data_IF_944494492290
#
_entry.id   IF_944494492290
#
_cell.length_a   1.000
_cell.length_b   1.000
_cell.length_c   1.000
_cell.angle_alpha   90.00
_cell.angle_beta   90.00
_cell.angle_gamma   90.00
#
_symmetry.space_group_name_H-M   'P 1'
#
loop_
_entity.id
_entity.type
_entity.pdbx_description
1 polymer ?
#
# COMPACT_ATOMS: atom_id res chain seq x y z
N UNK A 1 -0.04 0.13 -26.65
CA UNK A 1 0.79 0.64 -25.30
C UNK A 1 2.50 0.46 -25.75
N UNK A 2 2.95 1.60 -25.84
CA UNK A 2 4.43 1.52 -25.97
C UNK A 2 4.89 1.25 -24.99
N UNK A 3 6.22 0.52 -24.96
CA UNK A 3 6.82 0.64 -23.82
C UNK A 3 7.07 2.06 -22.61
N UNK A 4 7.48 3.41 -23.02
CA UNK A 4 7.43 4.10 -22.40
C UNK A 4 5.74 4.18 -21.76
N UNK A 5 4.84 4.01 -22.91
CA UNK A 5 3.42 4.21 -22.01
C UNK A 5 3.21 3.21 -20.97
N UNK A 6 3.65 2.27 -21.18
CA UNK A 6 3.77 1.08 -20.31
C UNK A 6 4.20 1.72 -18.91
N UNK A 7 5.12 1.96 -19.09
CA UNK A 7 6.12 2.45 -17.66
C UNK A 7 5.16 3.39 -16.86
N UNK A 8 5.02 4.49 -17.88
CA UNK A 8 4.40 5.47 -17.09
C UNK A 8 2.85 4.88 -16.50
N UNK A 9 2.62 4.04 -16.73
CA UNK A 9 1.17 3.28 -16.03
C UNK A 9 1.33 3.00 -14.80
N UNK A 10 2.75 2.63 -14.20
CA UNK A 10 3.14 1.78 -13.50
C UNK A 10 3.47 3.08 -12.43
N UNK A 11 2.86 3.52 -11.66
CA UNK A 11 3.28 4.30 -10.32
C UNK A 11 4.36 4.19 -9.45
N UNK A 12 5.05 2.91 -9.08
CA UNK A 12 5.16 2.44 -8.54
C UNK A 12 6.78 1.56 -9.05
N UNK A 13 7.34 1.68 -10.20
CA UNK A 13 8.16 1.26 -10.65
C UNK A 13 8.75 1.54 -9.79
N UNK A 14 9.65 2.50 -9.26
CA UNK A 14 10.64 2.92 -8.52
C UNK A 14 9.98 3.33 -7.08
N UNK A 15 10.13 2.57 -5.97
CA UNK A 15 10.02 2.66 -4.79
C UNK A 15 10.60 2.71 -3.60
N UNK A 16 10.57 2.91 -2.62
CA UNK A 16 11.64 3.36 -1.46
C UNK A 16 10.61 2.85 -0.51
N UNK A 17 11.35 2.14 0.60
CA UNK A 17 10.80 1.81 1.69
C UNK A 17 11.49 2.42 3.31
N UNK A 18 11.13 3.60 4.34
CA UNK A 18 11.80 3.81 4.87
C UNK A 18 11.18 3.41 6.42
N UNK A 19 12.31 2.27 7.15
CA UNK A 19 11.88 2.06 8.58
C UNK A 19 12.61 3.69 9.36
N UNK A 20 11.05 4.03 9.97
CA UNK A 20 11.28 5.50 11.40
C UNK A 20 11.25 4.74 12.50
N UNK A 21 11.71 5.28 13.23
CA UNK A 21 10.99 5.05 14.59
C UNK A 21 10.15 6.00 15.51
N UNK A 22 9.47 4.87 15.99
CA UNK A 22 7.77 5.50 16.27
C UNK A 22 7.61 6.55 17.03
N UNK A 23 8.84 6.46 17.97
CA UNK A 23 8.87 8.30 18.91
C UNK A 23 8.97 9.22 17.34
N UNK A 24 7.63 10.31 17.54
CA UNK A 24 8.19 11.07 16.42
C UNK A 24 7.59 10.87 15.03
N UNK A 25 7.34 9.53 14.62
CA UNK A 25 7.41 9.34 13.44
C UNK A 25 6.68 10.51 12.55
N UNK A 26 5.12 10.83 12.75
CA UNK A 26 4.83 11.81 11.75
C UNK A 26 5.83 13.17 12.05
N UNK A 27 6.67 13.09 12.44
CA UNK A 27 7.63 14.84 12.21
C UNK A 27 8.54 14.31 11.50
N UNK A 28 9.00 12.56 11.57
CA UNK A 28 10.14 12.69 10.69
C UNK A 28 9.36 12.50 9.12
N UNK A 29 8.34 11.91 9.27
CA UNK A 29 7.31 12.04 7.60
C UNK A 29 7.33 13.52 7.40
N UNK A 30 7.03 14.19 7.62
CA UNK A 30 6.51 15.40 7.20
C UNK A 30 8.24 15.88 6.61
N UNK A 31 9.42 16.05 7.52
CA UNK A 31 10.63 16.35 7.50
C UNK A 31 11.12 15.71 6.32
N UNK A 32 11.05 14.56 5.88
CA UNK A 32 10.82 13.67 4.51
C UNK A 32 10.45 14.16 3.56
N UNK A 33 9.31 14.52 3.11
CA UNK A 33 8.10 15.04 2.75
C UNK A 33 9.12 16.30 1.82
N UNK A 34 9.57 17.29 3.18
CA UNK A 34 9.65 18.63 3.14
C UNK A 34 11.16 18.82 2.26
N UNK A 35 12.27 17.38 2.55
CA UNK A 35 13.55 17.35 2.14
C UNK A 35 13.35 17.40 0.68
N UNK A 36 11.97 15.91 0.35
CA UNK A 36 12.06 15.64 -1.18
C UNK A 36 11.30 17.22 -1.86
N UNK A 37 10.30 17.92 -1.53
CA UNK A 37 9.97 19.33 -1.74
C UNK A 37 11.50 20.24 -2.69
N UNK A 38 11.95 20.29 -1.11
CA UNK A 38 13.22 21.36 -1.43
C UNK A 38 14.17 20.79 -2.80
N UNK A 39 14.05 19.28 -2.78
CA UNK A 39 14.65 18.85 -4.51
C UNK A 39 14.03 18.88 -5.75
N UNK A 40 13.09 19.90 -5.38
CA UNK A 40 11.93 19.63 -6.56
C UNK A 40 10.97 18.51 -6.91
N UNK A 41 10.80 17.34 -5.79
CA UNK A 41 9.86 16.93 -6.22
C UNK A 41 8.34 17.04 -5.52
N UNK A 42 7.45 17.01 -6.37
CA UNK A 42 5.99 17.31 -5.99
C UNK A 42 5.40 15.65 -5.32
N UNK A 43 4.79 16.07 -3.65
CA UNK A 43 4.11 14.62 -3.26
C UNK A 43 2.39 14.93 -3.84
N UNK A 44 1.95 13.91 -4.95
CA UNK A 44 1.04 13.59 -6.00
C UNK A 44 -0.37 13.31 -4.83
N UNK A 45 0.24 12.46 -4.02
CA UNK A 45 -0.74 11.08 -3.44
C UNK A 45 -0.17 11.11 -2.31
N UNK A 46 -0.96 11.04 -0.71
CA UNK A 46 -0.48 10.46 0.68
C UNK A 46 -1.77 10.01 0.76
N UNK A 47 -1.46 8.59 0.78
CA UNK A 47 -2.23 7.43 1.88
C UNK A 47 -1.98 6.82 3.03
N UNK A 48 -2.58 7.25 3.91
CA UNK A 48 -2.29 7.10 5.53
C UNK A 48 -3.15 6.11 6.20
N UNK A 49 -2.25 4.61 5.76
CA UNK A 49 -3.02 3.16 5.83
C UNK A 49 -3.41 2.97 7.90
N UNK A 50 -2.54 3.48 8.65
CA UNK A 50 -2.97 3.36 10.18
C UNK A 50 -4.17 3.92 10.47
N UNK A 51 -4.87 5.16 9.35
CA UNK A 51 -6.50 5.28 9.58
C UNK A 51 -6.97 4.74 9.11
N UNK A 52 -6.55 4.19 7.68
CA UNK A 52 -7.65 3.96 6.40
C UNK A 52 -7.39 2.79 5.83
N UNK A 53 -8.48 2.46 5.17
CA UNK A 53 -8.09 0.91 4.19
C UNK A 53 -9.01 0.22 5.15
N UNK A 54 -8.80 -1.52 4.87
CA UNK A 54 -9.23 -2.53 5.49
C UNK A 54 -8.61 -2.78 6.16
N UNK A 55 -7.60 -2.15 7.20
CA UNK A 55 -6.88 -3.24 8.29
C UNK A 55 -5.86 -3.73 7.82
N UNK A 56 -5.60 -4.19 6.90
CA UNK A 56 -4.77 -5.44 6.47
C UNK A 56 -3.03 -4.92 6.25
N UNK A 57 -2.57 -3.70 6.21
CA UNK A 57 -1.56 -3.34 6.31
C UNK A 57 -1.75 -1.65 6.93
N UNK A 58 -0.66 -1.51 7.36
CA UNK A 58 0.01 -0.42 8.36
C UNK A 58 1.52 0.40 7.94
N UNK A 59 0.88 1.70 7.06
CA UNK A 59 2.09 2.28 6.38
C UNK A 59 1.50 3.56 6.24
N UNK A 60 2.47 4.45 5.89
CA UNK A 60 2.10 6.12 4.73
C UNK A 60 2.97 5.02 3.67
N UNK A 61 1.82 5.29 2.61
CA UNK A 61 2.53 5.51 1.25
C UNK A 61 2.17 6.94 0.36
N UNK A 62 3.64 7.65 -0.15
CA UNK A 62 3.38 8.85 -0.69
C UNK A 62 3.91 8.54 -1.70
N UNK A 63 3.23 8.81 -3.01
CA UNK A 63 3.67 8.75 -4.78
C UNK A 63 4.24 10.45 -4.83
N UNK A 64 5.23 10.57 -5.12
CA UNK A 64 6.01 11.91 -5.65
C UNK A 64 6.41 12.03 -7.06
N UNK A 65 6.14 12.88 -8.01
CA UNK A 65 6.71 13.23 -8.92
C UNK A 65 8.17 14.31 -9.46
N UNK A 66 8.97 14.05 -10.29
CA UNK A 66 9.78 15.18 -10.64
C UNK A 66 8.80 16.38 -11.62
N UNK A 67 9.73 17.36 -12.22
CA UNK A 67 9.15 18.09 -13.14
C UNK A 67 8.92 18.18 -14.13
N UNK A 68 9.80 16.36 -14.67
CA UNK A 68 9.83 15.84 -15.71
C UNK A 68 8.57 14.96 -15.62
N UNK A 69 8.11 14.81 -14.60
CA UNK A 69 6.53 14.03 -14.67
C UNK A 69 6.67 11.99 -14.18
N UNK A 70 8.56 11.88 -13.49
CA UNK A 70 8.66 10.49 -12.95
C UNK A 70 8.04 10.34 -11.84
N UNK A 71 6.99 9.16 -11.80
CA UNK A 71 6.63 9.04 -10.38
C UNK A 71 6.94 7.88 -9.50
N UNK A 72 7.51 8.10 -8.59
CA UNK A 72 7.77 7.10 -7.58
C UNK A 72 7.32 7.11 -6.29
N UNK A 73 7.16 5.75 -5.32
CA UNK A 73 6.39 5.84 -4.55
C UNK A 73 7.47 5.73 -3.15
N UNK A 74 7.24 6.38 -1.73
CA UNK A 74 7.81 6.47 -0.80
C UNK A 74 6.73 5.77 0.04
N UNK A 75 7.33 4.34 1.00
CA UNK A 75 6.64 4.18 1.76
C UNK A 75 7.04 4.25 3.42
N UNK A 76 6.51 4.97 4.41
CA UNK A 76 7.00 5.08 5.51
C UNK A 76 6.41 4.05 6.70
N UNK A 77 7.47 3.20 7.66
CA UNK A 77 6.60 2.13 8.10
C UNK A 77 7.64 2.68 9.11
N UNK A 78 6.83 2.35 10.68
CA UNK A 78 7.99 1.67 12.23
C UNK A 78 8.68 0.21 11.90
N UNK A 79 9.27 -0.03 12.65
CA UNK A 79 9.68 -1.16 12.37
C UNK A 79 8.56 -2.78 12.54
N UNK A 80 7.49 -2.60 13.51
CA UNK A 80 6.35 -3.29 13.76
C UNK A 80 5.61 -3.40 12.29
N UNK A 81 5.79 -1.76 11.80
CA UNK A 81 4.18 -2.11 10.35
C UNK A 81 5.28 -2.84 9.53
N UNK A 82 6.50 -2.50 9.04
CA UNK A 82 7.40 -3.33 8.29
C UNK A 82 7.32 -4.38 8.84
N UNK A 83 7.89 -4.73 9.86
CA UNK A 83 7.49 -6.42 10.12
C UNK A 83 6.35 -7.15 9.94
N UNK A 84 5.28 -6.62 10.43
CA UNK A 84 4.19 -7.14 10.09
C UNK A 84 3.45 -7.29 8.23
N UNK A 85 4.55 -6.13 7.41
CA UNK A 85 4.24 -6.35 6.25
C UNK A 85 5.38 -7.33 5.33
N UNK A 86 6.33 -7.27 5.97
CA UNK A 86 6.86 -8.88 5.95
C UNK A 86 6.52 -10.04 6.13
N UNK A 87 5.35 -10.39 7.23
CA UNK A 87 4.95 -11.56 7.53
C UNK A 87 3.63 -11.76 6.53
N UNK A 88 3.36 -10.63 6.10
CA UNK A 88 1.65 -10.89 5.83
C UNK A 88 1.97 -10.60 4.29
N UNK A 89 3.31 -10.50 3.28
CA UNK A 89 3.75 -10.31 2.09
C UNK A 89 3.05 -11.90 1.35
N UNK A 90 3.16 -13.03 1.91
CA UNK A 90 2.89 -14.02 1.30
C UNK A 90 1.18 -14.55 0.59
N UNK A 91 0.82 -14.10 2.17
CA UNK A 91 -0.88 -14.10 2.28
C UNK A 91 -1.61 -12.77 1.24
N UNK A 92 -0.44 -11.85 1.32
CA UNK A 92 -1.01 -10.51 0.02
C UNK A 92 -1.05 -11.20 -1.41
N UNK A 93 0.15 -11.69 -1.67
CA UNK A 93 0.40 -12.07 -2.95
C UNK A 93 -0.69 -13.61 -3.15
N UNK A 94 -1.21 -14.46 -2.30
CA UNK A 94 -1.88 -15.36 -2.31
C UNK A 94 -3.62 -14.84 -2.63
N UNK A 95 -3.83 -13.70 -1.84
CA UNK A 95 -4.86 -13.42 -2.26
C UNK A 95 -5.18 -12.39 -3.40
N UNK A 96 -4.12 -11.21 -3.95
CA UNK A 96 -3.70 -11.06 -4.97
C UNK A 96 -4.35 -11.90 -6.57
N UNK A 97 -3.63 -13.13 -6.35
CA UNK A 97 -3.40 -13.94 -7.14
C UNK A 97 -5.13 -15.03 -7.15
N UNK A 98 -5.60 -15.11 -5.74
CA UNK A 98 -7.14 -15.45 -5.85
C UNK A 98 -7.97 -14.28 -6.36
N UNK A 99 -7.78 -13.09 -6.56
CA UNK A 99 -8.39 -12.18 -6.48
C UNK A 99 -8.66 -12.18 -8.22
N UNK A 100 -7.38 -12.34 -8.90
CA UNK A 100 -7.25 -12.24 -10.09
C UNK A 100 -7.76 -13.93 -11.07
N UNK A 101 -7.81 -14.57 -10.39
CA UNK A 101 -8.81 -16.10 -11.12
C UNK A 101 -10.12 -15.96 -10.51
N UNK A 102 -10.12 -15.03 -9.55
CA UNK A 102 -12.01 -14.84 -9.66
C UNK A 102 -12.49 -13.71 -10.64
N UNK A 103 -11.96 -12.40 -10.95
CA UNK A 103 -11.86 -11.61 -12.12
C UNK A 103 -12.16 -12.87 -12.98
N UNK A 104 -11.31 -13.72 -13.60
CA UNK A 104 -11.20 -14.05 -14.77
C UNK A 104 -12.31 -15.40 -14.47
N UNK A 105 -12.69 -15.42 -13.46
CA UNK A 105 -14.18 -17.13 -13.30
C UNK A 105 -15.08 -16.03 -14.03
N UNK A 106 -15.25 -14.59 -13.39
CA UNK A 106 -16.55 -14.17 -13.37
C UNK A 106 -16.81 -13.43 -14.99
N UNK A 107 -15.62 -13.05 -15.85
CA UNK A 107 -15.94 -13.05 -17.43
C UNK A 107 -15.96 -14.46 -17.77
N UNK A 108 -16.27 -15.56 -17.49
CA UNK A 108 -16.28 -16.73 -18.62
C UNK A 108 -17.87 -16.81 -18.88
N UNK A 109 -17.71 -17.14 -20.02
CA UNK A 109 -19.33 -17.27 -21.00
C UNK A 109 -20.37 -18.29 -20.27
N UNK A 110 -19.68 -19.34 -19.37
CA UNK A 110 -20.68 -19.95 -18.56
C UNK A 110 -20.24 -19.85 -17.19
N UNK A 111 -20.41 -19.06 -16.08
CA UNK A 111 -19.78 -18.78 -14.82
C UNK A 111 -20.33 -20.12 -13.60
N UNK A 112 -18.82 -20.16 -13.49
CA UNK A 112 -18.87 -21.19 -12.25
C UNK A 112 -19.65 -20.41 -10.74
N UNK A 113 -20.71 -20.37 -10.23
CA UNK A 113 -20.79 -20.00 -9.02
C UNK A 113 -20.31 -20.54 -7.57
N UNK A 114 -20.04 -21.95 -7.73
CA UNK A 114 -19.07 -22.52 -6.54
C UNK A 114 -17.84 -22.37 -7.08
N UNK A 115 -17.06 -22.06 -7.91
CA UNK A 115 -16.22 -21.72 -7.97
C UNK A 115 -15.36 -20.21 -7.37
N UNK A 116 -16.32 -19.43 -8.04
CA UNK A 116 -16.51 -18.06 -7.57
C UNK A 116 -16.79 -18.18 -5.92
N UNK A 117 -17.74 -18.90 -5.72
CA UNK A 117 -17.90 -18.80 -3.59
C UNK A 117 -16.46 -19.26 -3.28
N UNK A 118 -15.80 -20.71 -3.45
CA UNK A 118 -14.77 -20.86 -3.21
C UNK A 118 -13.55 -19.86 -2.61
N UNK A 119 -13.09 -19.23 -4.08
CA UNK A 119 -12.39 -18.04 -4.30
C UNK A 119 -12.42 -16.81 -3.51
N UNK A 120 -14.00 -16.43 -3.26
CA UNK A 120 -14.45 -15.29 -2.41
C UNK A 120 -14.21 -15.79 -1.30
N UNK A 121 -14.12 -17.11 -0.77
CA UNK A 121 -13.89 -17.53 0.93
C UNK A 121 -12.34 -17.79 0.90
N UNK A 122 -11.50 -18.19 -0.34
CA UNK A 122 -9.97 -17.60 -0.04
C UNK A 122 -9.69 -16.42 -0.13
N UNK A 123 -9.66 -15.85 -0.24
CA UNK A 123 -9.90 -14.08 -0.71
C UNK A 123 -9.93 -13.47 1.15
N UNK A 124 -11.29 -13.89 1.40
CA UNK A 124 -11.78 -13.85 2.50
C UNK A 124 -10.85 -14.13 3.90
N UNK A 125 -10.41 -15.38 3.53
CA UNK A 125 -9.50 -16.13 4.94
C UNK A 125 -8.16 -15.09 4.61
N UNK A 126 -7.25 -14.93 3.91
CA UNK A 126 -6.08 -14.41 3.52
C UNK A 126 -6.46 -12.76 3.88
N UNK A 127 -7.38 -11.85 3.81
CA UNK A 127 -8.08 -10.62 4.11
C UNK A 127 -7.72 -10.63 6.15
N UNK A 128 -8.50 -11.66 6.12
CA UNK A 128 -8.49 -12.06 7.81
C UNK A 128 -7.36 -12.38 8.37
N UNK A 129 -6.38 -12.96 7.80
CA UNK A 129 -5.16 -13.33 8.55
C UNK A 129 -4.47 -12.06 8.64
N UNK A 130 -4.53 -11.38 7.69
CA UNK A 130 -3.48 -10.43 7.41
C UNK A 130 -3.52 -9.41 8.31
N UNK A 131 -5.11 -9.05 8.62
CA UNK A 131 -5.87 -8.30 9.49
C UNK A 131 -5.20 -8.35 10.99
N UNK A 132 -5.82 -9.57 11.45
CA UNK A 132 -5.18 -10.35 12.36
C UNK A 132 -3.93 -9.81 12.71
N UNK A 133 -2.55 -9.95 12.08
CA UNK A 133 -1.31 -9.59 12.36
C UNK A 133 -1.37 -8.51 12.69
N UNK A 134 -1.69 -7.20 11.40
CA UNK A 134 -1.54 -5.87 11.65
C UNK A 134 -2.26 -5.30 12.83
N UNK A 135 -3.73 -6.22 13.18
CA UNK A 135 -4.29 -5.37 14.43
C UNK A 135 -3.07 -5.19 15.67
N UNK A 136 -2.49 -5.91 15.87
CA UNK A 136 -0.99 -6.14 16.31
C UNK A 136 -0.26 -4.36 16.49
N UNK A 137 -0.19 -4.29 14.95
CA UNK A 137 0.98 -2.99 14.74
C UNK A 137 0.35 -1.96 16.19
N UNK A 138 0.89 -0.96 16.80
CA UNK A 138 1.02 -0.13 17.24
C UNK A 138 1.08 1.02 16.40
N UNK A 139 -0.16 1.98 16.84
CA UNK A 139 -0.12 3.48 16.37
C UNK A 139 0.69 4.26 16.59
N UNK A 140 1.49 4.95 15.60
CA UNK A 140 1.88 6.09 16.50
C UNK A 140 1.69 7.09 16.95
N UNK A 141 2.06 8.04 17.70
CA UNK A 141 1.13 9.16 17.85
C UNK A 141 1.40 10.25 17.51
N UNK A 142 -0.17 11.05 17.04
CA UNK A 142 -0.32 12.01 16.35
C UNK A 142 -0.58 11.38 14.95
N UNK A 143 -0.46 10.00 14.64
CA UNK A 143 -0.91 9.92 13.40
C UNK A 143 -1.87 10.47 12.27
N UNK A 144 -3.45 10.29 12.79
CA UNK A 144 -4.27 11.42 12.56
C UNK A 144 -3.65 12.50 11.44
N UNK A 145 -3.17 12.87 11.55
CA UNK A 145 -2.26 14.68 11.05
C UNK A 145 -1.77 14.59 9.94
N UNK A 146 -1.47 12.67 9.17
CA UNK A 146 -1.03 12.37 8.47
C UNK A 146 -2.50 11.99 7.31
N UNK A 147 -2.29 12.82 6.05
CA UNK A 147 -3.32 12.64 5.17
C UNK A 147 -3.80 13.43 4.06
N UNK A 148 -4.60 13.32 3.19
CA UNK A 148 -4.67 14.35 2.28
C UNK A 148 -5.54 15.74 3.09
N UNK A 149 -4.66 16.52 2.83
CA UNK A 149 -5.02 18.08 3.20
C UNK A 149 -6.33 18.20 2.09
N UNK A 150 -7.33 18.10 2.43
CA UNK A 150 -7.92 18.90 1.66
C UNK A 150 -8.05 20.44 1.12
#
# INVERSE_FOLDING_TARGET
>A
MTAEQATQSVGDALRYALELPSEGFVAKVQAAQDALRRQGMTCVKLQNYFTSGDGTYRGINASFTDAEGYVFEVQFHTAESFNAKAQTHLSYKRMQLAQTRLDKARQKPRPDPVRQAKLTQEIAGHRQAMHEMTARVSEPADIERLGDRE
#
